data_IF_221841191678
#
_entry.id   IF_221841191678
#
_cell.length_a   1.000
_cell.length_b   1.000
_cell.length_c   1.000
_cell.angle_alpha   90.00
_cell.angle_beta   90.00
_cell.angle_gamma   90.00
#
_symmetry.space_group_name_H-M   'P 1'
#
loop_
_entity.id
_entity.type
_entity.pdbx_description
1 polymer ?
#
# COMPACT_ATOMS: atom_id res chain seq x y z
N UNK A 1 27.64 12.77 -5.80
CA UNK A 1 26.89 12.48 -4.84
C UNK A 1 25.14 11.77 -4.95
N UNK A 2 24.73 11.84 -3.81
CA UNK A 2 23.18 11.15 -3.83
C UNK A 2 22.43 11.75 -4.41
N UNK A 3 21.31 11.68 -5.91
CA UNK A 3 20.41 12.27 -6.63
C UNK A 3 19.30 12.40 -6.05
N UNK A 4 19.53 12.37 -4.96
CA UNK A 4 18.05 11.91 -4.92
C UNK A 4 18.19 13.40 -2.97
N UNK A 5 16.89 14.14 -2.89
CA UNK A 5 17.24 15.27 -2.16
C UNK A 5 16.38 15.60 -1.31
N UNK A 6 15.06 14.92 -1.43
CA UNK A 6 14.11 15.40 -0.27
C UNK A 6 13.44 13.59 0.03
N UNK A 7 12.78 13.05 -0.56
CA UNK A 7 12.13 12.00 -0.09
C UNK A 7 12.11 10.88 -1.28
N UNK A 8 11.69 9.81 -0.75
CA UNK A 8 11.39 8.18 -1.21
C UNK A 8 10.43 7.78 -1.19
N UNK A 9 9.10 7.71 -1.66
CA UNK A 9 7.49 7.67 -1.60
C UNK A 9 7.41 6.27 -1.93
N UNK A 10 7.57 5.20 -1.60
CA UNK A 10 6.96 3.04 -1.91
C UNK A 10 5.43 3.14 -2.37
N UNK A 11 4.99 2.51 -3.23
CA UNK A 11 3.56 2.42 -3.09
C UNK A 11 3.45 0.59 -2.70
N UNK A 12 2.72 0.65 -1.68
CA UNK A 12 1.87 -0.69 -0.72
C UNK A 12 0.78 -0.83 -1.22
N UNK A 13 -0.20 -1.32 0.08
CA UNK A 13 -1.11 -1.92 -0.24
C UNK A 13 -1.77 -2.44 0.75
N UNK A 14 -3.38 -2.10 1.32
CA UNK A 14 -4.11 -3.11 2.06
C UNK A 14 -3.58 -4.77 2.12
N UNK A 15 -3.36 -4.91 1.09
CA UNK A 15 -3.11 -6.85 0.99
C UNK A 15 -1.78 -6.81 1.94
N UNK A 16 -0.88 -6.39 2.18
CA UNK A 16 -0.11 -6.63 3.57
C UNK A 16 -0.49 -7.08 5.13
N UNK A 17 -1.90 -6.47 5.22
CA UNK A 17 -2.38 -6.65 6.40
C UNK A 17 -2.60 -8.02 6.99
N UNK A 18 -2.91 -8.68 5.85
CA UNK A 18 -3.20 -10.67 5.83
C UNK A 18 -2.11 -11.30 5.04
N UNK A 19 -0.68 -10.33 5.24
CA UNK A 19 0.60 -10.63 4.80
C UNK A 19 1.77 -11.38 5.47
N UNK A 20 2.00 -12.57 5.35
CA UNK A 20 3.31 -12.65 6.06
C UNK A 20 4.33 -12.81 5.58
N UNK A 21 5.70 -12.57 5.39
CA UNK A 21 7.32 -12.69 5.15
C UNK A 21 7.85 -13.85 5.43
N UNK A 22 8.00 -14.60 4.72
CA UNK A 22 9.08 -15.79 4.89
C UNK A 22 10.30 -15.59 4.08
N UNK A 23 11.18 -14.86 4.75
CA UNK A 23 12.91 -14.56 4.38
C UNK A 23 13.26 -16.01 3.91
N UNK A 24 12.82 -17.10 4.10
CA UNK A 24 13.66 -18.48 4.06
C UNK A 24 13.09 -18.40 2.28
N UNK A 25 11.78 -18.14 1.72
CA UNK A 25 11.32 -18.86 0.57
C UNK A 25 10.74 -17.17 0.09
N UNK A 26 11.50 -15.97 -0.35
CA UNK A 26 10.43 -14.99 -0.88
C UNK A 26 9.99 -15.08 -2.02
N UNK A 27 10.75 -16.12 -2.80
CA UNK A 27 10.48 -16.16 -4.52
C UNK A 27 9.35 -17.31 -4.54
N UNK A 28 8.58 -17.64 -3.78
CA UNK A 28 7.90 -18.85 -3.48
C UNK A 28 8.53 -20.17 -4.54
N UNK A 29 9.82 -20.34 -4.37
CA UNK A 29 10.13 -21.42 -4.91
C UNK A 29 10.09 -22.99 -4.76
N UNK A 30 10.41 -23.11 -3.00
CA UNK A 30 9.65 -24.03 -2.27
C UNK A 30 8.06 -24.10 -1.41
N UNK A 31 7.66 -23.65 -2.00
CA UNK A 31 6.33 -23.51 -1.21
C UNK A 31 5.10 -23.29 -2.69
N UNK A 32 3.86 -23.94 -2.93
CA UNK A 32 2.92 -23.71 -3.74
C UNK A 32 2.22 -22.33 -3.71
N UNK A 33 2.60 -21.87 -4.99
CA UNK A 33 2.26 -20.49 -5.32
C UNK A 33 0.96 -19.92 -4.61
N UNK A 34 0.43 -18.95 -4.51
CA UNK A 34 -0.50 -18.22 -4.37
C UNK A 34 -0.79 -17.20 -4.43
N UNK A 35 -0.93 -16.51 -5.78
CA UNK A 35 -1.27 -15.15 -6.09
C UNK A 35 -1.44 -13.95 -5.04
N UNK A 36 -2.78 -14.30 -4.40
CA UNK A 36 -2.89 -13.11 -3.59
C UNK A 36 -2.42 -12.81 -2.68
N UNK A 37 -1.27 -14.18 -1.81
CA UNK A 37 -0.22 -14.28 -0.78
C UNK A 37 0.73 -14.06 -1.00
N UNK A 38 1.30 -14.07 -2.62
CA UNK A 38 2.21 -13.40 -2.67
C UNK A 38 2.43 -11.78 -3.09
N UNK A 39 1.21 -11.52 -3.38
CA UNK A 39 0.99 -10.05 -3.42
C UNK A 39 1.07 -9.28 -2.22
N UNK A 40 0.40 -9.94 -1.48
CA UNK A 40 0.34 -9.43 -0.01
C UNK A 40 1.39 -8.99 0.13
N UNK A 41 2.47 -10.57 0.43
CA UNK A 41 4.36 -10.69 1.05
C UNK A 41 4.78 -9.38 0.09
N UNK A 42 4.78 -9.20 -1.06
CA UNK A 42 5.47 -8.01 -1.54
C UNK A 42 5.35 -6.67 -1.26
N UNK A 43 3.76 -6.34 -0.73
CA UNK A 43 3.60 -4.96 -0.13
C UNK A 43 3.69 -5.18 1.40
N UNK A 44 3.87 -6.01 2.16
CA UNK A 44 4.57 -6.32 3.64
C UNK A 44 6.18 -5.74 3.27
N UNK A 45 6.70 -6.50 2.40
CA UNK A 45 8.30 -6.08 1.94
C UNK A 45 8.14 -4.78 1.30
N UNK A 46 7.68 -4.70 0.17
CA UNK A 46 7.27 -2.72 0.21
C UNK A 46 7.24 -1.66 2.00
N UNK A 47 6.48 -1.94 2.68
CA UNK A 47 5.96 -1.05 4.02
C UNK A 47 7.61 -1.91 4.93
N UNK A 48 8.08 -2.80 5.00
CA UNK A 48 9.27 -3.42 5.43
C UNK A 48 10.64 -2.18 4.46
N UNK A 49 10.71 -2.14 3.81
CA UNK A 49 11.49 -1.73 2.89
C UNK A 49 11.82 -0.29 3.48
N UNK A 50 10.31 0.52 3.30
CA UNK A 50 10.47 1.72 3.85
C UNK A 50 11.20 2.27 5.28
N UNK A 51 10.37 1.65 6.00
CA UNK A 51 11.08 1.65 7.39
C UNK A 51 12.22 1.42 7.97
N UNK A 52 13.28 0.28 7.22
CA UNK A 52 14.63 0.00 6.58
C UNK A 52 15.36 1.13 6.45
N UNK A 53 14.46 1.77 4.99
CA UNK A 53 15.10 2.84 4.72
C UNK A 53 15.51 3.83 5.21
N UNK A 54 13.89 4.46 5.89
CA UNK A 54 14.12 5.58 7.01
C UNK A 54 14.93 5.24 7.78
N UNK A 55 15.31 4.15 8.62
CA UNK A 55 16.31 3.50 9.93
C UNK A 55 17.34 4.22 9.22
N UNK A 56 18.39 3.73 8.30
CA UNK A 56 19.27 3.55 7.25
C UNK A 56 19.69 5.35 7.42
N UNK A 57 18.40 5.97 6.77
CA UNK A 57 18.57 7.83 6.46
C UNK A 57 19.17 8.12 7.49
N UNK A 58 18.22 8.13 8.73
CA UNK A 58 17.92 8.77 9.95
C UNK A 58 19.99 8.18 10.40
N UNK A 59 19.89 6.94 10.76
CA UNK A 59 21.54 6.40 11.09
C UNK A 59 22.69 7.61 10.42
N UNK A 60 22.32 7.54 9.13
CA UNK A 60 23.64 8.45 8.47
C UNK A 60 23.44 9.89 8.17
N UNK A 61 22.73 10.23 9.26
CA UNK A 61 21.95 11.77 8.99
C UNK A 61 21.62 12.67 8.27
N UNK A 62 21.29 11.70 6.76
CA UNK A 62 20.66 12.10 5.88
C UNK A 62 19.15 13.30 6.44
N UNK A 63 19.19 14.33 5.50
CA UNK A 63 17.64 14.93 5.84
C UNK A 63 16.60 14.32 4.38
N UNK A 64 16.58 13.50 3.96
CA UNK A 64 15.97 12.08 2.84
C UNK A 64 15.09 11.65 3.75
N UNK A 65 13.70 12.06 3.42
CA UNK A 65 13.02 10.80 4.12
C UNK A 65 12.35 9.55 3.01
N UNK A 66 12.12 9.08 3.97
CA UNK A 66 11.03 7.20 3.12
C UNK A 66 9.91 7.23 4.05
N UNK A 67 9.11 7.25 2.50
CA UNK A 67 7.36 7.59 3.61
C UNK A 67 6.70 5.87 2.23
N UNK A 68 5.78 5.54 2.64
CA UNK A 68 4.95 4.95 1.78
C UNK A 68 3.29 5.32 1.98
N UNK A 69 2.90 4.79 0.54
CA UNK A 69 1.47 5.43 0.06
C UNK A 69 0.58 3.85 -0.32
N UNK A 70 -0.60 3.75 -0.34
CA UNK A 70 -1.61 2.72 -1.07
C UNK A 70 -2.41 4.15 -1.56
N UNK A 71 -2.72 3.26 -3.19
CA UNK A 71 -4.14 3.96 -3.27
C UNK A 71 -5.05 3.68 -3.37
N UNK A 72 -5.73 2.80 -1.64
CA UNK A 72 -7.24 1.98 -1.83
C UNK A 72 -7.03 0.77 -2.36
N UNK A 73 -8.51 0.08 -2.17
CA UNK A 73 -8.72 -0.56 -3.14
C UNK A 73 -8.79 0.16 -4.52
N UNK A 74 -8.03 0.23 -5.31
CA UNK A 74 -7.93 0.17 -6.56
C UNK A 74 -8.17 -0.71 -7.30
N UNK A 75 -8.91 -1.13 -8.48
CA UNK A 75 -9.21 -2.16 -9.46
C UNK A 75 -7.51 -2.82 -10.12
N UNK A 76 -6.73 -2.76 -9.27
CA UNK A 76 -5.42 -3.60 -9.66
C UNK A 76 -6.42 -4.96 -10.42
N UNK A 77 -5.97 -5.42 -11.46
CA UNK A 77 -6.01 -6.76 -12.26
C UNK A 77 -5.91 -7.85 -11.92
N UNK A 78 -5.88 -7.83 -9.98
CA UNK A 78 -5.59 -9.40 -9.30
C UNK A 78 -6.91 -9.76 -9.57
N UNK A 79 -7.96 -9.81 -9.79
CA UNK A 79 -9.33 -9.92 -10.22
C UNK A 79 -9.36 -11.30 -11.70
N UNK A 80 -8.58 -11.07 -12.79
CA UNK A 80 -8.28 -11.21 -14.17
C UNK A 80 -8.20 -12.79 -13.86
N UNK A 81 -7.47 -13.11 -13.01
CA UNK A 81 -7.85 -15.06 -12.52
C UNK A 81 -8.52 -15.52 -11.55
N UNK A 82 -9.40 -14.58 -11.04
CA UNK A 82 -10.11 -14.97 -10.10
C UNK A 82 -11.44 -15.59 -10.74
N UNK A 83 -11.99 -16.76 -10.13
CA UNK A 83 -13.26 -17.73 -10.07
C UNK A 83 -14.77 -16.60 -10.67
N UNK A 84 -15.62 -16.99 -11.64
CA UNK A 84 -16.42 -16.13 -11.46
C UNK A 84 -16.97 -15.54 -10.12
N UNK A 85 -17.59 -16.32 -9.31
CA UNK A 85 -17.78 -16.00 -7.92
C UNK A 85 -17.32 -14.92 -7.22
N UNK A 86 -15.66 -14.83 -7.03
CA UNK A 86 -15.05 -13.95 -6.49
C UNK A 86 -14.96 -12.58 -7.23
N UNK A 87 -14.93 -13.22 -8.94
CA UNK A 87 -15.30 -11.63 -9.79
C UNK A 87 -16.41 -11.14 -9.23
N UNK A 88 -17.43 -11.57 -8.86
CA UNK A 88 -18.79 -10.92 -8.71
C UNK A 88 -18.66 -10.29 -7.81
N UNK A 89 -18.14 -10.66 -6.81
CA UNK A 89 -17.77 -10.20 -5.05
C UNK A 89 -16.92 -9.07 -5.06
N UNK A 90 -15.69 -9.05 -6.02
CA UNK A 90 -14.50 -8.35 -6.59
C UNK A 90 -15.43 -6.93 -6.89
N UNK A 91 -16.69 -7.56 -7.88
CA UNK A 91 -17.58 -6.06 -8.25
C UNK A 91 -18.25 -4.88 -7.72
N UNK A 92 -18.82 -6.39 -7.14
CA UNK A 92 -19.75 -5.78 -6.00
C UNK A 92 -19.43 -4.90 -4.55
N UNK A 93 -18.42 -5.17 -4.08
CA UNK A 93 -17.30 -4.72 -3.04
C UNK A 93 -16.50 -4.04 -4.06
N UNK A 94 -16.08 -3.99 -5.19
CA UNK A 94 -15.26 -3.49 -6.03
C UNK A 94 -16.00 -1.63 -5.93
N UNK A 95 -17.34 -2.07 -6.62
CA UNK A 95 -18.41 -0.20 -6.09
C UNK A 95 -18.49 0.51 -5.22
N UNK A 96 -17.97 -0.41 -3.75
CA UNK A 96 -18.10 0.26 -2.61
C UNK A 96 -16.71 1.14 -1.59
N UNK A 97 -15.75 0.21 -2.58
CA UNK A 97 -14.16 0.59 -2.08
C UNK A 97 -13.31 1.26 -3.19
N UNK A 98 -13.36 0.87 -4.00
CA UNK A 98 -12.66 1.39 -5.91
C UNK A 98 -13.36 3.06 -5.46
N UNK A 99 -11.63 3.72 -5.02
CA UNK A 99 -11.47 5.33 -5.64
C UNK A 99 -11.41 5.45 -6.82
N UNK A 100 -11.81 6.34 -7.72
CA UNK A 100 -11.68 6.55 -9.14
C UNK A 100 -10.13 6.61 -9.44
N UNK A 101 -9.22 6.67 -10.62
CA UNK A 101 -8.25 6.70 -10.72
C UNK A 101 -7.93 8.02 -10.23
N UNK A 102 -8.35 9.45 -10.16
CA UNK A 102 -8.03 10.66 -9.52
C UNK A 102 -7.84 10.24 -7.83
N UNK A 103 -8.82 9.42 -7.23
CA UNK A 103 -9.15 9.08 -5.86
C UNK A 103 -8.20 8.56 -5.52
N UNK A 104 -7.18 7.53 -6.44
CA UNK A 104 -6.49 6.22 -5.84
C UNK A 104 -5.18 7.26 -6.39
N UNK A 105 -5.20 8.42 -7.17
CA UNK A 105 -3.37 8.79 -6.63
C UNK A 105 -3.09 10.12 -5.85
N UNK A 106 -4.35 10.35 -5.45
CA UNK A 106 -4.27 11.29 -3.84
C UNK A 106 -3.39 11.03 -2.91
N UNK A 107 -3.56 9.40 -2.63
CA UNK A 107 -2.49 9.44 -1.16
C UNK A 107 -1.09 9.46 -1.90
N UNK A 108 -0.71 9.04 -2.93
CA UNK A 108 0.92 9.13 -3.63
C UNK A 108 0.91 9.92 -3.93
N UNK A 109 0.70 11.53 -4.05
CA UNK A 109 0.37 12.80 -4.13
C UNK A 109 0.58 13.50 -3.01
N UNK A 110 -0.30 12.95 -1.91
CA UNK A 110 -0.07 13.33 -0.79
C UNK A 110 1.22 13.07 0.10
N UNK A 111 1.48 11.77 -0.06
CA UNK A 111 3.00 11.48 0.60
C UNK A 111 3.75 12.63 -0.70
N UNK A 112 4.09 12.64 -1.53
CA UNK A 112 4.61 12.86 -1.93
C UNK A 112 5.19 14.59 -1.63
N UNK A 113 4.12 15.43 -1.66
CA UNK A 113 3.94 16.95 -0.90
C UNK A 113 3.63 17.32 -0.13
N UNK A 114 3.10 16.54 1.01
CA UNK A 114 3.03 16.99 2.29
C UNK A 114 4.49 17.03 2.94
N UNK A 115 4.44 18.39 3.92
CA UNK A 115 5.27 17.95 5.04
C UNK A 115 5.29 16.60 6.16
N UNK A 116 5.64 15.63 6.07
CA UNK A 116 5.34 14.12 6.50
C UNK A 116 6.56 13.67 7.35
N UNK A 117 6.31 13.13 8.71
CA UNK A 117 7.47 12.29 9.34
C UNK A 117 7.98 11.09 8.75
N UNK A 118 9.38 10.81 8.40
CA UNK A 118 9.90 9.64 7.77
C UNK A 118 9.26 8.59 8.51
N UNK A 119 9.08 7.31 7.64
CA UNK A 119 8.25 6.51 8.16
C UNK A 119 6.88 6.60 7.74
N UNK A 120 5.86 7.49 7.66
CA UNK A 120 4.55 7.62 7.31
C UNK A 120 3.88 6.71 6.20
N UNK A 121 2.98 6.28 6.68
CA UNK A 121 2.55 5.51 5.68
C UNK A 121 0.81 6.35 5.12
N UNK A 122 0.40 6.61 4.13
CA UNK A 122 -0.43 7.42 3.50
C UNK A 122 -2.05 6.46 2.89
N UNK A 123 -2.77 6.72 3.14
CA UNK A 123 -4.05 6.04 2.05
C UNK A 123 -5.44 6.63 2.74
N UNK A 124 -6.45 6.50 1.56
CA UNK A 124 -7.92 6.65 2.05
C UNK A 124 -8.61 6.38 3.10
N UNK A 125 -8.76 7.26 4.13
CA UNK A 125 -9.58 6.69 5.03
C UNK A 125 -10.88 6.19 4.72
N UNK A 126 -11.34 4.61 5.19
CA UNK A 126 -12.62 4.18 4.31
C UNK A 126 -14.12 5.38 5.01
N UNK A 127 -14.83 5.59 3.69
CA UNK A 127 -15.27 6.81 3.80
C UNK A 127 -16.51 5.94 4.25
N UNK A 128 -16.86 5.16 5.36
CA UNK A 128 -18.12 4.60 6.09
C UNK A 128 -19.25 5.28 6.31
N UNK A 129 -19.59 6.44 5.47
CA UNK A 129 -21.02 7.31 5.78
C UNK A 129 -21.93 6.36 6.25
N UNK A 130 -22.28 5.94 7.21
CA UNK A 130 -23.39 5.86 7.78
C UNK A 130 -24.22 7.48 8.56
N UNK A 131 -25.27 7.60 7.43
CA UNK A 131 -25.96 8.80 7.57
C UNK A 131 -26.90 8.55 8.90
N UNK A 132 -26.68 9.43 9.58
CA UNK A 132 -27.12 9.36 11.46
C UNK A 132 -26.07 9.67 12.29
N UNK A 133 -25.31 10.78 12.61
CA UNK A 133 -25.71 11.90 13.92
C UNK A 133 -24.60 12.98 13.41
N UNK A 134 -25.38 14.19 13.53
CA UNK A 134 -25.40 15.67 14.08
C UNK A 134 -24.83 15.30 15.52
N UNK A 135 -23.69 15.95 15.30
CA UNK A 135 -23.11 17.09 17.22
C UNK A 135 -22.82 17.89 16.89
N UNK A 136 -23.06 19.22 17.84
CA UNK A 136 -22.09 20.53 18.40
C UNK A 136 -20.72 19.75 18.66
#
# INVERSE_FOLDING_TARGET
MPKITDRVVTIASNAHKNASLDLSDPNWERRRYRASAAYGQSKLANLLFTLELQGRLTAAGAGVRALAAHPGAATTGLNRHLGPVMKAVAATVGRLIMQSETDGAQPTLFAATRDLPGASYVGPRLRVTLEGRTWQ
#
